data_IF_394596968247
#
_entry.id   IF_394596968247
#
_cell.length_a   1.000
_cell.length_b   1.000
_cell.length_c   1.000
_cell.angle_alpha   90.00
_cell.angle_beta   90.00
_cell.angle_gamma   90.00
#
_symmetry.space_group_name_H-M   'P 1'
#
loop_
_entity.id
_entity.type
_entity.pdbx_description
1 polymer ?
#
# COMPACT_ATOMS: atom_id res chain seq x y z
N UNK A 1 -17.99 -14.36 12.81
CA UNK A 1 -19.06 -14.52 12.00
C UNK A 1 -20.35 -13.22 12.21
N UNK A 2 -19.75 -11.54 12.16
CA UNK A 2 -20.17 -10.46 12.10
C UNK A 2 -20.68 -10.69 10.49
N UNK A 3 -21.08 -11.03 9.74
CA UNK A 3 -21.32 -11.13 8.43
C UNK A 3 -22.39 -9.58 7.86
N UNK A 4 -22.53 -9.09 8.47
CA UNK A 4 -23.62 -7.68 8.29
C UNK A 4 -23.52 -6.71 9.26
N UNK A 5 -22.62 -5.53 9.27
CA UNK A 5 -22.55 -4.82 10.00
C UNK A 5 -23.74 -3.82 9.80
N UNK A 6 -25.00 -4.08 8.74
CA UNK A 6 -25.81 -3.04 8.56
C UNK A 6 -27.00 -3.55 9.50
N UNK A 7 -26.93 -4.64 9.02
CA UNK A 7 -28.25 -5.58 9.48
C UNK A 7 -28.11 -5.70 10.96
N UNK A 8 -26.45 -5.51 11.47
CA UNK A 8 -26.62 -5.38 12.84
C UNK A 8 -27.27 -3.93 14.06
N UNK A 9 -26.91 -3.51 13.34
CA UNK A 9 -27.46 -1.94 13.23
C UNK A 9 -28.90 -1.65 13.23
N UNK A 10 -29.50 -1.91 12.07
CA UNK A 10 -30.90 -2.25 11.78
C UNK A 10 -31.26 -2.92 13.08
N UNK A 11 -31.25 -4.06 13.61
CA UNK A 11 -31.45 -5.10 14.41
C UNK A 11 -31.46 -4.15 15.49
N UNK A 12 -30.57 -3.88 16.28
CA UNK A 12 -29.94 -3.05 17.48
C UNK A 12 -31.72 -1.92 17.66
N UNK A 13 -31.58 -1.26 16.19
CA UNK A 13 -32.58 -0.39 16.52
C UNK A 13 -34.14 -0.52 16.75
N UNK A 14 -34.39 -1.86 15.66
CA UNK A 14 -35.46 -2.14 16.43
C UNK A 14 -35.97 -2.71 17.16
N UNK A 15 -34.74 -2.84 18.08
CA UNK A 15 -34.95 -3.64 19.56
C UNK A 15 -34.98 -2.70 20.47
N UNK A 16 -33.91 -1.29 19.84
CA UNK A 16 -34.71 -0.40 20.96
C UNK A 16 -35.92 0.57 21.10
N UNK A 17 -36.40 0.20 19.64
CA UNK A 17 -37.64 0.59 19.26
C UNK A 17 -38.59 0.53 20.31
N UNK A 18 -38.66 -1.11 20.42
CA UNK A 18 -39.52 -1.75 21.09
C UNK A 18 -39.59 -1.39 22.60
N UNK A 19 -38.16 -1.78 23.20
CA UNK A 19 -37.97 -1.57 24.84
C UNK A 19 -38.26 0.09 25.04
N UNK A 20 -37.84 1.29 24.51
CA UNK A 20 -38.15 2.21 24.22
C UNK A 20 -40.00 2.21 24.47
N UNK A 21 -40.86 1.76 23.16
CA UNK A 21 -42.29 2.05 23.39
C UNK A 21 -42.81 1.46 24.87
N UNK A 22 -42.35 0.06 25.11
CA UNK A 22 -42.67 -0.92 26.67
C UNK A 22 -42.51 0.61 27.78
N UNK A 23 -40.92 0.73 27.93
CA UNK A 23 -40.78 2.11 29.06
C UNK A 23 -41.89 2.98 28.86
N UNK A 24 -42.19 3.65 27.82
CA UNK A 24 -43.03 4.99 27.95
C UNK A 24 -44.10 4.21 28.20
N UNK A 25 -44.71 2.78 28.33
CA UNK A 25 -45.67 2.47 28.88
C UNK A 25 -45.68 2.10 30.36
N UNK A 26 -44.73 1.56 30.70
CA UNK A 26 -43.92 1.42 32.00
C UNK A 26 -42.84 1.51 32.56
N UNK A 27 -42.73 3.12 32.93
CA UNK A 27 -41.61 3.90 33.15
C UNK A 27 -40.86 3.39 34.43
N UNK A 28 -42.14 2.73 35.08
CA UNK A 28 -40.93 2.37 36.58
C UNK A 28 -40.41 0.97 36.77
N UNK A 29 -40.93 -0.12 35.47
CA UNK A 29 -40.30 -1.25 35.08
C UNK A 29 -38.76 -1.59 35.28
N UNK A 30 -38.28 -1.44 35.96
CA UNK A 30 -36.93 -1.78 36.10
C UNK A 30 -36.12 -2.83 35.20
N UNK A 31 -36.64 -3.85 35.24
CA UNK A 31 -36.15 -5.00 33.99
C UNK A 31 -35.91 -4.26 32.67
N UNK A 32 -36.97 -3.70 32.39
CA UNK A 32 -37.21 -3.08 30.83
C UNK A 32 -35.70 -1.80 30.52
N UNK A 33 -36.22 -0.77 31.78
CA UNK A 33 -34.65 0.33 31.93
C UNK A 33 -33.65 -0.38 31.81
N UNK A 34 -33.36 -1.53 32.27
CA UNK A 34 -31.94 -2.34 32.39
C UNK A 34 -31.59 -2.59 31.10
N UNK A 35 -32.60 -3.45 30.56
CA UNK A 35 -32.26 -3.83 29.04
C UNK A 35 -32.11 -2.80 27.89
N UNK A 36 -33.05 -2.03 27.96
CA UNK A 36 -32.70 -0.67 26.86
C UNK A 36 -30.95 0.27 27.45
N UNK A 37 -30.74 0.70 28.15
CA UNK A 37 -29.74 0.42 28.89
C UNK A 37 -28.43 -0.08 28.34
N UNK A 38 -28.61 -1.32 28.37
CA UNK A 38 -27.70 -2.23 27.59
C UNK A 38 -28.28 -2.71 26.36
N UNK A 39 -29.04 -2.41 25.62
CA UNK A 39 -29.42 -2.33 24.15
C UNK A 39 -28.88 -1.21 23.33
N UNK A 40 -28.92 0.01 24.21
CA UNK A 40 -27.98 1.32 23.85
C UNK A 40 -26.69 1.44 23.76
N UNK A 41 -26.21 0.57 24.77
CA UNK A 41 -24.69 0.07 24.50
C UNK A 41 -24.54 -0.94 23.18
N UNK A 42 -24.87 -1.35 23.05
CA UNK A 42 -24.73 -2.60 22.03
C UNK A 42 -25.26 -2.00 20.89
N UNK A 43 -26.04 -0.80 20.66
CA UNK A 43 -26.41 -0.32 18.98
C UNK A 43 -25.05 0.45 18.79
N UNK A 44 -24.64 1.17 20.19
CA UNK A 44 -23.66 2.43 19.82
C UNK A 44 -22.30 1.80 19.29
N UNK A 45 -22.30 0.36 20.20
CA UNK A 45 -21.20 0.10 19.34
C UNK A 45 -21.19 -0.54 18.01
N UNK A 46 -21.94 -1.12 17.92
CA UNK A 46 -22.90 -1.61 16.55
C UNK A 46 -22.22 -0.72 15.63
N UNK A 47 -23.07 0.60 15.58
CA UNK A 47 -23.05 1.85 14.79
C UNK A 47 -21.49 2.74 14.65
N UNK A 48 -20.51 2.61 15.92
CA UNK A 48 -19.18 2.79 15.56
C UNK A 48 -18.38 1.73 14.77
N UNK A 49 -18.59 0.33 14.83
CA UNK A 49 -18.22 -0.60 13.80
C UNK A 49 -18.24 -0.04 12.34
N UNK A 50 -19.87 -0.21 12.13
CA UNK A 50 -20.16 0.62 11.09
C UNK A 50 -19.62 1.55 10.51
N UNK A 51 -19.01 2.81 11.06
CA UNK A 51 -19.05 4.05 10.99
C UNK A 51 -17.23 3.81 10.30
N UNK A 52 -16.62 3.14 11.59
CA UNK A 52 -15.46 2.41 11.23
C UNK A 52 -15.14 2.34 9.63
N UNK A 53 -15.92 0.83 9.43
CA UNK A 53 -15.98 0.32 8.40
C UNK A 53 -16.56 1.10 7.10
N UNK A 54 -16.87 2.13 7.05
CA UNK A 54 -17.34 3.04 5.95
C UNK A 54 -16.01 4.17 5.84
N UNK A 55 -15.29 4.41 6.94
CA UNK A 55 -14.36 5.23 7.03
C UNK A 55 -12.90 4.58 6.73
N UNK A 56 -13.00 3.24 6.54
CA UNK A 56 -11.75 2.40 6.02
C UNK A 56 -12.04 2.08 4.45
N UNK A 57 -13.35 1.98 4.08
CA UNK A 57 -13.15 1.60 3.14
C UNK A 57 -13.28 3.01 1.61
N UNK A 58 -13.66 4.24 2.49
CA UNK A 58 -13.68 5.49 1.61
C UNK A 58 -11.70 5.11 1.65
N UNK A 59 -11.13 5.36 2.93
CA UNK A 59 -9.48 5.29 2.78
C UNK A 59 -9.13 4.36 1.29
N UNK A 60 -9.12 3.79 1.56
CA UNK A 60 -8.69 2.30 0.75
C UNK A 60 -9.07 2.55 -0.88
N UNK A 61 -9.93 3.55 -1.17
CA UNK A 61 -10.37 3.70 -2.60
C UNK A 61 -11.33 2.06 -3.09
N UNK A 62 -11.81 2.65 -4.24
CA UNK A 62 -13.02 1.95 -4.59
C UNK A 62 -11.20 1.32 -5.88
N UNK A 63 -11.83 -0.17 -6.12
CA UNK A 63 -11.05 -0.94 -7.40
C UNK A 63 -11.44 -0.12 -8.71
N UNK A 64 -10.39 0.73 -9.10
CA UNK A 64 -10.05 1.52 -10.15
C UNK A 64 -10.32 0.01 -11.28
N UNK A 65 -10.90 0.43 -12.70
CA UNK A 65 -10.41 -0.02 -13.83
C UNK A 65 -9.06 -0.18 -14.61
N UNK A 66 -8.20 -1.00 -14.09
CA UNK A 66 -6.94 -0.93 -14.75
C UNK A 66 -7.22 -1.56 -15.79
N UNK A 67 -6.68 -0.33 -16.84
CA UNK A 67 -6.37 -0.55 -18.12
C UNK A 67 -5.02 -1.61 -18.05
N UNK A 68 -5.01 -2.46 -19.17
CA UNK A 68 -4.09 -3.45 -19.39
C UNK A 68 -3.16 -2.42 -20.13
N UNK A 69 -1.79 -2.16 -18.96
CA UNK A 69 -0.46 -1.44 -19.37
C UNK A 69 -0.26 -1.82 -20.72
N UNK A 70 -0.36 -1.10 -22.11
CA UNK A 70 0.21 -1.55 -23.43
C UNK A 70 1.92 -0.81 -23.03
N UNK A 71 2.52 -1.94 -22.76
CA UNK A 71 4.05 -2.08 -22.43
C UNK A 71 4.77 -2.17 -24.11
N UNK A 72 3.93 -2.21 -25.12
CA UNK A 72 4.94 -2.48 -25.98
C UNK A 72 5.78 -1.05 -26.81
N UNK A 73 5.16 0.08 -26.27
CA UNK A 73 6.05 1.42 -26.88
C UNK A 73 6.43 2.34 -25.34
N UNK A 74 6.57 1.77 -24.27
CA UNK A 74 7.08 2.61 -22.60
C UNK A 74 8.31 2.95 -23.08
N UNK A 75 9.32 1.92 -24.01
CA UNK A 75 10.81 2.53 -24.24
C UNK A 75 10.50 2.80 -26.16
N UNK A 76 10.24 3.82 -26.65
CA UNK A 76 10.34 3.82 -28.17
C UNK A 76 12.03 3.61 -28.41
N UNK A 77 12.75 4.07 -27.74
CA UNK A 77 14.37 4.00 -28.14
C UNK A 77 14.59 2.56 -27.08
N UNK A 78 15.24 1.95 -27.78
CA UNK A 78 15.44 0.57 -27.81
C UNK A 78 17.16 0.37 -28.44
N UNK A 79 17.96 -0.36 -27.64
CA UNK A 79 19.44 -0.85 -28.13
C UNK A 79 19.11 -1.14 -29.29
N UNK A 80 20.33 -1.84 -30.06
CA UNK A 80 20.04 -2.85 -31.12
C UNK A 80 20.72 -4.21 -30.31
N UNK A 81 20.01 -4.92 -31.02
CA UNK A 81 20.18 -6.60 -30.33
C UNK A 81 21.82 -6.90 -30.58
N UNK A 82 23.09 -6.17 -30.80
CA UNK A 82 24.43 -6.33 -30.84
C UNK A 82 25.05 -5.57 -29.48
N UNK A 83 24.58 -4.05 -29.76
CA UNK A 83 24.61 -3.55 -28.30
C UNK A 83 24.20 -3.87 -26.87
N UNK A 84 22.95 -4.32 -26.93
CA UNK A 84 22.29 -5.08 -26.33
C UNK A 84 23.09 -6.85 -25.55
N UNK A 85 23.22 -7.23 -26.55
CA UNK A 85 24.33 -8.53 -26.12
C UNK A 85 25.72 -8.24 -25.92
N UNK A 86 26.44 -7.19 -26.39
CA UNK A 86 27.62 -6.72 -25.67
C UNK A 86 27.26 -5.95 -24.50
N UNK A 87 26.38 -5.23 -23.93
CA UNK A 87 26.03 -5.07 -22.33
C UNK A 87 26.30 -6.12 -21.76
N UNK A 88 25.68 -7.51 -21.92
CA UNK A 88 25.52 -8.20 -21.17
C UNK A 88 26.28 -9.38 -21.16
N UNK A 89 27.36 -9.01 -22.10
CA UNK A 89 28.27 -10.56 -21.50
C UNK A 89 29.52 -9.66 -20.91
N UNK A 90 30.25 -11.14 -20.57
CA UNK A 90 31.24 -11.31 -19.20
C UNK A 90 32.44 -10.02 -20.08
N UNK A 91 32.65 -9.48 -18.63
CA UNK A 91 33.56 -8.27 -18.73
C UNK A 91 35.34 -8.85 -18.86
N UNK A 92 35.88 -8.51 -19.72
CA UNK A 92 37.62 -9.31 -20.00
C UNK A 92 38.12 -8.46 -19.68
N UNK A 93 39.22 -9.02 -19.43
CA UNK A 93 40.71 -8.44 -18.69
C UNK A 93 41.02 -7.55 -19.55
N UNK A 94 40.89 -7.72 -20.99
CA UNK A 94 41.18 -6.54 -21.82
C UNK A 94 40.58 -5.53 -21.81
N UNK A 95 38.89 -5.88 -21.98
CA UNK A 95 38.30 -4.68 -21.67
C UNK A 95 38.44 -3.60 -20.32
N UNK A 96 38.82 -4.28 -19.28
CA UNK A 96 38.91 -3.58 -18.20
C UNK A 96 40.46 -2.72 -18.31
N UNK A 97 41.19 -3.19 -19.25
CA UNK A 97 42.78 -2.34 -19.17
C UNK A 97 42.26 -1.43 -20.40
N UNK A 98 42.03 -1.97 -21.72
CA UNK A 98 41.68 -0.70 -22.60
C UNK A 98 40.70 0.31 -22.04
N UNK A 99 39.82 -0.01 -20.97
CA UNK A 99 38.71 1.25 -20.44
C UNK A 99 39.80 1.89 -19.40
N UNK A 100 40.79 1.32 -18.79
CA UNK A 100 41.75 1.99 -17.96
C UNK A 100 42.21 2.75 -18.56
N UNK A 101 42.93 2.52 -19.68
CA UNK A 101 43.99 2.91 -20.31
C UNK A 101 43.15 4.42 -20.89
N UNK A 102 41.92 4.31 -21.81
CA UNK A 102 41.45 5.90 -22.18
C UNK A 102 41.32 6.61 -21.81
N UNK A 103 40.95 6.63 -19.93
CA UNK A 103 41.18 7.28 -18.99
C UNK A 103 42.70 8.38 -19.62
N UNK A 104 42.54 9.89 -19.07
CA UNK A 104 43.36 10.72 -19.46
C UNK A 104 44.07 10.49 -17.99
N UNK A 105 45.91 10.64 -18.32
CA UNK A 105 46.70 10.31 -16.96
C UNK A 105 46.71 11.42 -16.29
N UNK A 106 46.34 12.71 -16.44
CA UNK A 106 45.98 13.62 -15.77
C UNK A 106 44.49 14.26 -15.04
N UNK A 107 44.19 12.73 -14.89
CA UNK A 107 42.87 12.80 -13.85
C UNK A 107 43.23 12.84 -12.19
N UNK A 108 42.51 13.43 -11.83
CA UNK A 108 43.09 13.22 -10.18
C UNK A 108 43.36 12.11 -9.44
N UNK A 109 43.58 12.46 -8.44
CA UNK A 109 44.05 10.79 -8.15
C UNK A 109 42.46 10.90 -6.82
N UNK A 110 42.40 9.12 -7.21
CA UNK A 110 41.22 8.68 -5.52
C UNK A 110 41.79 8.80 -4.30
N UNK A 111 40.80 8.68 -3.64
CA UNK A 111 40.66 8.52 -2.09
C UNK A 111 41.95 8.01 -1.42
N UNK A 112 42.30 6.72 -2.02
CA UNK A 112 43.73 6.24 -2.28
C UNK A 112 44.82 7.18 -2.43
N UNK A 113 44.72 7.84 -2.98
CA UNK A 113 46.03 8.98 -3.55
C UNK A 113 46.89 8.26 -4.87
N UNK A 114 46.34 7.25 -5.84
CA UNK A 114 46.79 7.00 -6.97
C UNK A 114 45.89 7.56 -8.27
N UNK A 115 46.66 7.73 -9.44
CA UNK A 115 46.16 8.26 -10.68
C UNK A 115 46.04 7.10 -11.43
N UNK A 116 45.31 7.14 -12.71
CA UNK A 116 44.86 6.00 -13.82
C UNK A 116 46.76 5.84 -14.18
N UNK A 117 47.73 7.04 -14.40
CA UNK A 117 49.37 7.16 -14.60
C UNK A 117 49.98 5.55 -14.00
N UNK A 118 49.64 5.41 -12.93
CA UNK A 118 50.72 4.29 -11.51
C UNK A 118 50.06 3.43 -12.75
N UNK A 119 48.65 2.88 -13.00
CA UNK A 119 48.30 1.81 -13.57
C UNK A 119 48.77 1.60 -14.75
N UNK A 120 48.97 2.38 -15.85
CA UNK A 120 49.33 2.10 -17.19
C UNK A 120 50.88 1.95 -17.36
N UNK A 121 51.61 2.21 -17.10
CA UNK A 121 53.14 1.91 -16.71
C UNK A 121 53.61 0.45 -16.11
N UNK A 122 52.49 -0.26 -16.55
CA UNK A 122 52.31 -1.80 -15.92
C UNK A 122 51.78 -2.78 -17.03
#
# INVERSE_FOLDING_TARGET
DKGNLHANVVWFREELDKLQSDLDNDPSNVGIQEKEATAVVSFNEALLMEKKFLKQKVFLGQPGTTTDFIVNDLFPIKLNDNEALEMVRDISNQEVKSAMFSMGSDKSPGPNGFTTAFFKES
#
